data_IF_604106330362
#
_entry.id   IF_604106330362
#
_cell.length_a   1.000
_cell.length_b   1.000
_cell.length_c   1.000
_cell.angle_alpha   90.00
_cell.angle_beta   90.00
_cell.angle_gamma   90.00
#
_symmetry.space_group_name_H-M   'P 1'
#
loop_
_entity.id
_entity.type
_entity.pdbx_description
1 polymer ?
#
# COMPACT_ATOMS: atom_id res chain seq x y z
N UNK A 1 40.48 20.66 36.17
CA UNK A 1 39.60 20.91 35.38
C UNK A 1 37.78 20.38 35.42
N UNK A 2 37.02 20.73 35.35
CA UNK A 2 35.83 19.68 36.10
C UNK A 2 35.08 18.80 34.88
N UNK A 3 35.27 16.96 35.35
CA UNK A 3 35.21 16.08 34.56
C UNK A 3 33.71 16.02 34.89
N UNK A 4 32.87 15.77 33.55
CA UNK A 4 31.23 15.38 33.82
C UNK A 4 31.29 14.27 33.13
N UNK A 5 30.14 13.78 33.36
CA UNK A 5 29.24 12.62 32.44
C UNK A 5 28.28 12.83 31.52
N UNK A 6 28.57 12.64 30.97
CA UNK A 6 27.46 12.70 29.29
C UNK A 6 26.29 12.11 29.36
N UNK A 7 24.50 12.45 29.45
CA UNK A 7 23.51 11.93 30.03
C UNK A 7 23.12 10.93 29.24
N UNK A 8 24.29 10.43 27.94
CA UNK A 8 23.72 9.77 26.91
C UNK A 8 24.40 8.54 27.03
N UNK A 9 25.90 8.92 26.67
CA UNK A 9 26.96 7.55 26.33
C UNK A 9 27.31 7.24 27.65
N UNK A 10 27.07 8.08 29.01
CA UNK A 10 28.06 8.74 30.01
C UNK A 10 29.46 8.35 30.18
N UNK A 11 30.10 8.74 28.72
CA UNK A 11 31.28 8.64 29.08
C UNK A 11 31.67 9.83 29.53
N UNK A 12 32.71 10.32 30.53
CA UNK A 12 33.20 11.35 30.50
C UNK A 12 34.26 12.35 29.58
N UNK A 13 33.65 13.79 30.13
CA UNK A 13 34.12 14.51 29.62
C UNK A 13 34.62 15.92 29.91
N UNK A 14 35.46 16.84 29.32
CA UNK A 14 35.94 18.09 30.46
C UNK A 14 34.35 18.88 29.72
N UNK A 15 34.18 20.06 30.60
CA UNK A 15 33.34 21.00 30.89
C UNK A 15 33.93 22.18 31.35
N UNK A 16 33.64 23.05 30.48
CA UNK A 16 34.04 24.42 30.75
C UNK A 16 33.02 25.06 32.24
N UNK A 17 33.93 25.51 33.18
CA UNK A 17 33.32 25.73 34.17
C UNK A 17 31.94 26.47 34.38
N UNK A 18 32.07 27.84 33.56
CA UNK A 18 30.96 28.39 33.17
C UNK A 18 29.65 28.05 32.04
N UNK A 19 30.18 26.69 31.32
CA UNK A 19 29.12 25.95 30.61
C UNK A 19 28.64 25.22 31.44
N UNK A 20 28.82 24.93 32.76
CA UNK A 20 28.19 24.06 34.14
C UNK A 20 27.34 24.60 34.72
N UNK A 21 27.76 26.12 35.00
CA UNK A 21 27.07 27.13 35.55
C UNK A 21 26.05 27.28 34.84
N UNK A 22 25.61 27.41 33.50
CA UNK A 22 24.44 27.87 32.44
C UNK A 22 23.96 26.46 32.17
N UNK A 23 24.09 25.43 32.78
CA UNK A 23 23.47 24.31 32.27
C UNK A 23 23.92 23.37 31.03
N UNK A 24 24.70 23.90 30.68
CA UNK A 24 25.45 23.42 29.09
C UNK A 24 25.99 22.34 28.57
N UNK A 25 27.05 22.18 29.65
CA UNK A 25 28.02 20.63 30.04
C UNK A 25 27.09 19.55 30.27
N UNK A 26 26.34 19.53 29.62
CA UNK A 26 24.87 18.66 29.31
C UNK A 26 25.75 16.64 28.57
N UNK A 27 26.19 16.97 27.55
CA UNK A 27 26.62 16.49 26.53
C UNK A 27 28.36 16.23 26.31
N UNK A 28 28.88 15.08 26.08
CA UNK A 28 29.93 14.95 25.21
C UNK A 28 30.16 15.06 23.95
N UNK A 29 29.34 15.68 23.15
CA UNK A 29 29.04 15.93 21.77
C UNK A 29 28.37 15.95 20.88
N UNK A 30 27.94 16.85 19.85
CA UNK A 30 26.76 17.17 19.37
C UNK A 30 26.17 15.73 18.64
N UNK A 31 26.74 14.66 18.41
CA UNK A 31 25.75 13.67 18.41
C UNK A 31 25.02 13.07 19.98
N UNK A 32 25.38 12.73 21.16
CA UNK A 32 24.99 12.97 22.21
C UNK A 32 23.80 13.98 22.14
N UNK A 33 24.20 15.08 22.02
CA UNK A 33 22.93 15.96 22.02
C UNK A 33 21.74 16.12 21.37
N UNK A 34 22.19 15.74 19.76
CA UNK A 34 21.15 15.75 19.37
C UNK A 34 20.13 14.24 19.51
N UNK A 35 21.06 13.12 19.83
CA UNK A 35 20.04 11.86 20.72
C UNK A 35 19.06 12.30 21.82
N UNK A 36 19.40 13.30 23.04
CA UNK A 36 18.79 14.26 23.56
C UNK A 36 17.58 14.90 23.43
N UNK A 37 17.55 15.55 22.35
CA UNK A 37 16.42 15.82 21.28
C UNK A 37 16.01 14.85 20.73
N UNK A 38 15.56 13.92 20.44
CA UNK A 38 14.68 13.48 19.43
C UNK A 38 13.44 12.73 20.50
N UNK A 39 12.27 13.24 20.92
CA UNK A 39 11.44 12.89 21.65
C UNK A 39 10.30 12.17 21.10
N UNK A 40 10.89 11.63 19.47
CA UNK A 40 10.02 10.99 18.86
C UNK A 40 10.12 9.30 18.70
N UNK A 41 9.03 8.75 18.65
CA UNK A 41 9.15 6.96 18.54
C UNK A 41 9.07 6.52 17.22
N UNK A 42 9.23 5.07 17.53
CA UNK A 42 9.23 4.17 16.64
C UNK A 42 7.52 3.74 16.86
N UNK A 43 7.60 3.40 15.19
CA UNK A 43 6.16 3.23 14.47
C UNK A 43 6.42 2.64 13.55
N UNK A 44 5.46 1.18 13.21
CA UNK A 44 5.53 0.41 12.11
C UNK A 44 5.33 0.85 10.81
N UNK A 45 5.85 0.80 9.37
CA UNK A 45 5.30 1.39 8.53
C UNK A 45 4.10 0.29 8.13
N UNK A 46 2.60 1.40 7.82
CA UNK A 46 1.77 0.73 7.34
C UNK A 46 1.55 -0.64 6.16
N UNK A 47 3.09 -0.55 5.04
CA UNK A 47 2.72 -1.35 3.73
C UNK A 47 3.90 -2.56 4.49
N UNK A 48 5.49 -2.11 4.49
CA UNK A 48 6.24 -2.70 4.92
C UNK A 48 6.35 -3.49 6.26
N UNK A 49 5.90 -2.92 7.06
CA UNK A 49 5.48 -3.22 8.32
C UNK A 49 6.98 -2.81 9.36
N UNK A 50 8.41 -2.62 8.38
CA UNK A 50 9.61 -2.19 9.03
C UNK A 50 9.23 -0.89 10.14
N UNK A 51 10.04 -1.02 11.31
CA UNK A 51 9.65 -0.33 11.88
C UNK A 51 10.62 1.37 12.10
N UNK A 52 10.02 2.30 12.11
CA UNK A 52 10.48 3.61 11.95
C UNK A 52 10.38 4.52 12.93
N UNK A 53 11.49 5.46 13.21
CA UNK A 53 11.36 6.43 13.91
C UNK A 53 10.64 7.58 13.71
N UNK A 54 9.48 8.68 14.53
CA UNK A 54 9.09 9.18 13.74
C UNK A 54 9.55 10.59 14.81
N UNK A 55 9.07 11.94 14.48
CA UNK A 55 8.90 12.98 15.46
C UNK A 55 7.43 13.14 16.20
N UNK A 56 7.35 13.86 17.17
CA UNK A 56 5.90 13.97 17.58
C UNK A 56 5.30 14.48 16.42
N UNK A 57 5.85 15.77 15.91
CA UNK A 57 4.47 16.81 14.81
C UNK A 57 4.37 15.67 13.89
N UNK A 58 4.96 14.85 13.52
CA UNK A 58 4.50 13.90 12.56
C UNK A 58 3.34 12.81 13.03
N UNK A 59 3.36 12.48 14.44
CA UNK A 59 2.46 11.40 15.19
C UNK A 59 1.26 12.54 15.12
N UNK A 60 1.57 14.00 15.37
CA UNK A 60 0.34 14.88 15.93
C UNK A 60 -0.74 14.92 15.01
N UNK A 61 -0.07 15.10 13.80
CA UNK A 61 -0.30 16.04 12.53
C UNK A 61 -0.99 14.78 11.11
N UNK A 62 -0.69 13.37 11.88
CA UNK A 62 -1.39 12.29 10.74
C UNK A 62 -2.48 12.05 10.75
N UNK A 63 -3.14 12.61 9.76
CA UNK A 63 -4.72 12.64 9.15
C UNK A 63 -5.11 11.11 9.29
N UNK A 64 -4.40 10.26 8.85
CA UNK A 64 -5.25 8.96 8.43
C UNK A 64 -3.95 8.10 9.29
N UNK A 65 -3.89 8.51 10.56
CA UNK A 65 -2.86 7.50 11.81
C UNK A 65 -2.32 6.42 10.84
N UNK A 66 -1.66 6.48 9.27
CA UNK A 66 -0.84 5.71 8.76
C UNK A 66 0.37 5.94 8.55
N UNK A 67 1.76 5.59 9.01
CA UNK A 67 2.74 5.86 9.00
C UNK A 67 3.80 4.97 8.08
N UNK A 68 4.60 5.73 7.26
CA UNK A 68 5.74 4.71 5.79
C UNK A 68 7.16 5.26 6.62
N UNK A 69 8.01 4.28 6.22
CA UNK A 69 9.58 4.16 5.99
C UNK A 69 9.79 5.35 5.05
N UNK A 70 8.85 5.62 4.01
CA UNK A 70 9.77 6.48 2.95
C UNK A 70 8.56 6.82 2.17
N UNK A 71 8.65 7.37 1.32
CA UNK A 71 7.73 8.03 0.19
C UNK A 71 7.49 6.83 -0.49
N UNK A 72 7.87 5.87 -1.22
CA UNK A 72 7.78 5.20 -1.85
C UNK A 72 6.42 3.93 -0.86
N UNK A 73 6.80 3.60 -0.08
CA UNK A 73 5.55 3.01 0.70
C UNK A 73 4.20 3.83 0.67
N UNK A 74 4.65 5.55 0.97
CA UNK A 74 3.40 6.11 0.94
C UNK A 74 2.64 6.25 -0.07
N UNK A 75 3.37 6.33 -1.43
CA UNK A 75 2.88 6.01 -2.77
C UNK A 75 2.04 4.67 -2.96
N UNK A 76 2.39 3.75 -2.81
CA UNK A 76 2.09 2.69 -2.84
C UNK A 76 0.76 2.35 -2.37
N UNK A 77 0.62 2.91 -0.64
CA UNK A 77 -0.48 2.93 0.15
C UNK A 77 -1.38 3.77 -0.83
N UNK A 78 -0.62 5.46 -1.54
CA UNK A 78 -2.08 5.82 -1.83
C UNK A 78 -2.30 5.34 -3.25
N UNK A 79 -1.96 4.69 -3.67
CA UNK A 79 -2.24 4.44 -5.31
C UNK A 79 -3.45 3.28 -5.09
N UNK A 80 -3.25 2.18 -4.20
CA UNK A 80 -3.76 1.16 -3.85
C UNK A 80 -4.79 1.18 -2.96
N UNK A 81 -5.35 2.33 -2.02
CA UNK A 81 -6.31 2.40 -1.35
C UNK A 81 -7.28 3.83 -0.94
N UNK A 82 -6.07 5.38 -1.44
CA UNK A 82 -6.54 6.21 -1.47
C UNK A 82 -7.32 6.82 -3.01
N UNK A 83 -6.51 6.20 -4.17
CA UNK A 83 -6.97 7.16 -5.08
C UNK A 83 -7.43 5.90 -6.49
N UNK A 84 -8.26 5.30 -5.64
CA UNK A 84 -8.93 4.30 -6.72
C UNK A 84 -10.36 4.81 -7.24
N UNK A 85 -10.70 4.22 -8.35
CA UNK A 85 -12.17 4.70 -8.68
C UNK A 85 -12.61 6.08 -8.97
N UNK A 86 -13.72 6.83 -8.38
CA UNK A 86 -13.82 7.90 -8.35
C UNK A 86 -12.63 8.79 -7.60
N UNK A 87 -12.54 8.73 -7.09
CA UNK A 87 -11.18 8.96 -6.29
C UNK A 87 -10.26 9.52 -6.86
N UNK A 88 -9.64 8.49 -7.89
CA UNK A 88 -8.48 8.85 -8.79
C UNK A 88 -8.60 10.16 -9.55
N UNK A 89 -7.67 10.64 -9.98
CA UNK A 89 -7.86 12.29 -10.68
C UNK A 89 -7.93 11.69 -12.08
N UNK A 90 -7.58 10.99 -12.76
CA UNK A 90 -7.65 10.32 -14.11
C UNK A 90 -8.77 9.34 -14.58
N UNK A 91 -10.04 8.96 -13.34
CA UNK A 91 -11.13 8.49 -13.34
C UNK A 91 -12.47 9.16 -14.39
N UNK A 92 -12.36 8.99 -15.37
CA UNK A 92 -13.33 8.71 -16.15
C UNK A 92 -15.02 8.52 -16.09
N UNK A 93 -15.38 7.19 -16.01
CA UNK A 93 -16.15 7.19 -16.32
C UNK A 93 -16.54 5.16 -15.77
N UNK A 94 -15.04 4.16 -15.26
CA UNK A 94 -15.29 3.33 -15.00
C UNK A 94 -16.14 2.13 -15.79
N UNK A 95 -16.10 2.07 -17.18
CA UNK A 95 -16.16 1.66 -18.27
C UNK A 95 -15.04 0.55 -18.42
N UNK A 96 -13.71 0.09 -17.83
CA UNK A 96 -12.43 -0.31 -18.06
C UNK A 96 -12.04 -0.89 -17.24
N UNK A 97 -12.31 -0.92 -15.75
CA UNK A 97 -11.76 -1.59 -14.67
C UNK A 97 -12.92 -2.57 -14.34
N UNK A 98 -13.56 -3.38 -15.61
CA UNK A 98 -13.97 -5.08 -14.72
C UNK A 98 -12.93 -6.11 -14.68
N UNK A 99 -11.63 -5.51 -15.91
CA UNK A 99 -10.64 -6.16 -16.03
C UNK A 99 -9.65 -6.33 -14.57
N UNK A 100 -9.51 -4.90 -13.67
CA UNK A 100 -9.14 -4.72 -12.69
C UNK A 100 -9.64 -5.26 -11.75
N UNK A 101 -11.30 -5.23 -11.43
CA UNK A 101 -11.74 -5.29 -10.37
C UNK A 101 -11.87 -7.28 -10.41
N UNK A 102 -11.75 -8.08 -11.47
CA UNK A 102 -11.28 -9.42 -11.68
C UNK A 102 -10.51 -9.77 -10.92
N UNK A 103 -8.70 -9.08 -11.32
CA UNK A 103 -7.54 -9.31 -10.42
C UNK A 103 -7.08 -9.34 -9.74
N UNK A 104 -8.64 -8.05 -8.77
CA UNK A 104 -8.24 -7.72 -7.58
C UNK A 104 -9.05 -8.82 -6.77
N UNK A 105 -9.75 -9.18 -7.30
CA UNK A 105 -10.79 -10.20 -6.11
C UNK A 105 -10.20 -11.26 -5.87
N UNK A 106 -8.86 -11.66 -6.20
CA UNK A 106 -8.27 -12.86 -5.81
C UNK A 106 -9.25 -14.57 -6.85
N UNK A 107 -10.32 -14.35 -7.20
CA UNK A 107 -10.25 -15.37 -8.02
C UNK A 107 -9.30 -15.91 -8.67
N UNK A 108 -9.18 -17.19 -8.97
CA UNK A 108 -8.02 -18.00 -10.16
C UNK A 108 -8.04 -16.85 -11.53
N UNK A 109 -7.27 -17.09 -12.26
CA UNK A 109 -6.92 -16.26 -13.53
C UNK A 109 -7.33 -17.76 -14.14
N UNK A 110 -8.08 -18.26 -14.38
CA UNK A 110 -8.26 -19.58 -15.23
C UNK A 110 -9.54 -19.07 -16.38
N UNK A 111 -9.45 -19.50 -17.25
CA UNK A 111 -10.98 -19.78 -18.25
C UNK A 111 -11.85 -20.50 -17.86
N UNK A 112 -13.16 -20.31 -17.08
CA UNK A 112 -14.19 -20.73 -16.44
C UNK A 112 -14.36 -22.25 -17.67
N UNK A 113 -14.31 -21.90 -18.65
CA UNK A 113 -14.93 -23.56 -19.58
C UNK A 113 -13.72 -23.96 -19.99
N UNK A 114 -12.19 -23.82 -20.70
CA UNK A 114 -11.53 -24.92 -21.05
C UNK A 114 -10.25 -24.85 -19.88
N UNK A 115 -10.32 -24.17 -18.88
CA UNK A 115 -9.56 -24.15 -17.59
C UNK A 115 -8.06 -23.78 -17.76
N UNK A 116 -8.01 -23.10 -19.49
CA UNK A 116 -6.46 -22.61 -19.27
C UNK A 116 -6.34 -21.63 -18.71
N UNK A 117 -4.76 -21.77 -18.23
CA UNK A 117 -3.94 -20.46 -16.87
C UNK A 117 -3.43 -19.55 -17.80
N UNK A 118 -3.56 -19.64 -19.05
CA UNK A 118 -2.09 -18.47 -19.67
C UNK A 118 -2.98 -17.22 -19.73
N UNK A 119 -2.09 -16.51 -19.39
CA UNK A 119 -3.07 -15.16 -18.61
C UNK A 119 -3.00 -13.78 -19.81
N UNK A 120 -1.99 -14.43 -20.50
CA UNK A 120 -1.63 -13.78 -22.46
C UNK A 120 -3.01 -13.78 -23.00
N UNK A 121 -3.82 -14.77 -23.07
CA UNK A 121 -5.10 -15.33 -23.51
C UNK A 121 -6.09 -15.10 -22.69
N UNK A 122 -6.63 -14.56 -21.69
CA UNK A 122 -7.25 -14.61 -20.88
C UNK A 122 -8.11 -13.09 -20.90
N UNK A 123 -9.43 -12.95 -21.08
CA UNK A 123 -10.15 -12.27 -21.20
C UNK A 123 -11.41 -11.74 -20.45
N UNK A 124 -11.54 -10.78 -19.37
CA UNK A 124 -12.59 -10.51 -18.66
C UNK A 124 -14.55 -10.57 -19.51
N UNK A 125 -15.21 -11.34 -19.35
CA UNK A 125 -16.69 -11.61 -19.91
C UNK A 125 -17.60 -11.19 -18.68
N UNK A 126 -18.62 -10.40 -19.32
CA UNK A 126 -19.92 -9.74 -18.97
C UNK A 126 -21.13 -11.17 -18.85
N UNK A 127 -21.76 -11.87 -18.00
CA UNK A 127 -22.72 -12.62 -18.16
C UNK A 127 -23.61 -12.64 -18.90
N UNK A 128 -24.41 -10.97 -18.26
CA UNK A 128 -25.01 -10.67 -19.02
C UNK A 128 -25.02 -9.59 -19.88
N UNK A 129 -24.00 -9.36 -20.61
CA UNK A 129 -23.53 -8.84 -22.12
C UNK A 129 -23.69 -7.44 -21.80
N UNK A 130 -24.17 -6.80 -20.38
CA UNK A 130 -23.84 -5.31 -20.28
C UNK A 130 -23.02 -4.75 -19.40
N UNK A 131 -22.02 -4.24 -20.91
CA UNK A 131 -20.40 -3.72 -20.12
C UNK A 131 -20.74 -2.99 -18.61
N UNK A 132 -21.67 -2.16 -18.47
CA UNK A 132 -22.25 -0.97 -17.17
C UNK A 132 -22.23 -1.96 -16.11
N UNK A 133 -22.05 -3.45 -16.16
CA UNK A 133 -22.91 -4.25 -14.92
C UNK A 133 -20.95 -4.47 -14.46
N UNK A 134 -20.51 -3.94 -13.89
CA UNK A 134 -19.10 -4.37 -13.08
C UNK A 134 -19.42 -4.98 -11.84
N UNK A 135 -20.65 -5.49 -11.82
CA UNK A 135 -20.03 -6.47 -10.23
C UNK A 135 -19.82 -7.69 -10.23
N UNK A 136 -19.04 -7.91 -8.88
CA UNK A 136 -17.99 -9.08 -9.38
C UNK A 136 -18.39 -10.50 -9.72
N UNK A 137 -19.94 -10.41 -9.42
CA UNK A 137 -20.42 -11.57 -9.51
C UNK A 137 -21.05 -11.98 -10.97
N UNK A 138 -20.83 -10.86 -11.85
CA UNK A 138 -21.50 -11.00 -13.67
C UNK A 138 -19.99 -10.84 -14.15
N UNK A 139 -19.15 -11.18 -13.52
CA UNK A 139 -17.34 -10.88 -14.67
C UNK A 139 -17.19 -12.25 -13.84
N UNK A 140 -16.29 -12.67 -15.37
CA UNK A 140 -15.48 -14.37 -15.25
C UNK A 140 -15.11 -14.35 -16.20
N UNK A 141 -13.69 -14.69 -15.80
CA UNK A 141 -12.51 -15.00 -17.10
C UNK A 141 -12.87 -16.11 -18.16
N UNK A 142 -12.21 -15.28 -19.33
CA UNK A 142 -13.02 -16.47 -20.46
C UNK A 142 -11.39 -16.76 -21.48
N UNK A 143 -11.00 -17.50 -21.93
CA UNK A 143 -9.51 -17.12 -22.81
C UNK A 143 -10.33 -16.50 -23.86
N UNK A 144 -9.55 -16.06 -25.59
CA UNK A 144 -10.04 -15.62 -26.27
C UNK A 144 -11.16 -16.38 -27.42
N UNK A 145 -10.97 -17.75 -27.09
CA UNK A 145 -11.67 -18.53 -28.23
C UNK A 145 -13.39 -18.65 -27.60
N UNK A 146 -12.88 -19.13 -25.99
CA UNK A 146 -14.32 -19.37 -25.28
C UNK A 146 -15.18 -18.31 -25.10
N UNK A 147 -14.17 -17.19 -25.17
CA UNK A 147 -14.93 -15.66 -24.87
C UNK A 147 -15.81 -15.27 -26.65
N UNK A 148 -15.23 -15.67 -28.29
CA UNK A 148 -15.90 -15.58 -28.68
C UNK A 148 -16.47 -16.97 -29.50
N UNK A 149 -16.36 -17.21 -29.12
CA UNK A 149 -17.68 -18.97 -28.92
C UNK A 149 -19.02 -18.63 -28.08
N UNK A 150 -19.05 -17.98 -26.96
CA UNK A 150 -20.07 -17.79 -26.28
C UNK A 150 -20.40 -16.60 -26.69
N UNK A 151 -20.06 -15.74 -27.56
CA UNK A 151 -20.90 -15.09 -28.35
C UNK A 151 -21.56 -14.67 -29.32
N UNK A 152 -21.22 -16.04 -29.74
CA UNK A 152 -21.32 -16.36 -31.93
C UNK A 152 -21.91 -17.66 -31.34
N UNK A 153 -21.99 -19.23 -30.36
CA UNK A 153 -22.65 -20.06 -30.14
C UNK A 153 -23.30 -20.59 -28.75
N UNK A 154 -25.00 -20.36 -29.04
CA UNK A 154 -25.66 -20.82 -28.55
C UNK A 154 -25.58 -22.14 -27.58
N UNK A 155 -24.56 -22.88 -27.54
CA UNK A 155 -24.43 -23.89 -27.21
C UNK A 155 -23.43 -23.59 -25.55
N UNK A 156 -22.18 -23.24 -26.34
CA UNK A 156 -21.02 -22.43 -25.15
C UNK A 156 -21.33 -21.75 -24.34
N UNK A 157 -22.84 -20.59 -24.85
CA UNK A 157 -23.55 -19.66 -24.23
C UNK A 157 -24.16 -20.71 -22.75
N UNK A 158 -25.17 -21.93 -23.20
CA UNK A 158 -25.94 -22.24 -22.32
C UNK A 158 -24.61 -22.99 -21.21
N UNK A 159 -23.32 -24.01 -21.73
CA UNK A 159 -22.82 -24.52 -20.81
C UNK A 159 -21.46 -23.46 -20.00
N UNK A 160 -21.61 -22.33 -20.17
CA UNK A 160 -21.35 -21.06 -19.71
C UNK A 160 -21.87 -20.76 -18.66
N UNK A 161 -23.17 -20.51 -18.72
CA UNK A 161 -24.18 -20.85 -17.48
C UNK A 161 -24.44 -21.51 -16.48
N UNK A 162 -24.10 -22.61 -17.14
CA UNK A 162 -24.48 -23.87 -16.34
C UNK A 162 -22.86 -24.00 -15.38
N UNK A 163 -22.07 -23.61 -15.86
CA UNK A 163 -21.10 -23.80 -14.99
C UNK A 163 -20.56 -22.46 -13.22
N UNK A 164 -21.92 -21.41 -14.18
CA UNK A 164 -21.71 -19.96 -13.64
C UNK A 164 -22.80 -19.69 -12.16
N UNK A 165 -23.68 -20.75 -12.81
CA UNK A 165 -25.19 -20.98 -11.46
C UNK A 165 -25.03 -21.92 -11.00
#
# INVERSE_FOLDING_TARGET
>A
MPIVKCKICKKEFYAKPSWLKQGWGKYCSAKCQHKAQLRGKFVKCFICKKQVWKAPKALKHSKSGKYFCNKSCQTLWRNKFVYIGKNHPNWKNGHTIYRDILQRSKKEEICTLCKTKDRRVLAAHHLDGNRKNIKLKNLVWLCWNCHFLVHHDKETKKRLMAVVV
#
